data_IF_423516363303
#
_entry.id   IF_423516363303
#
_cell.length_a   1.000
_cell.length_b   1.000
_cell.length_c   1.000
_cell.angle_alpha   90.00
_cell.angle_beta   90.00
_cell.angle_gamma   90.00
#
_symmetry.space_group_name_H-M   'P 1'
#
loop_
_entity.id
_entity.type
_entity.pdbx_description
1 polymer ?
#
# COMPACT_ATOMS: atom_id res chain seq x y z
N UNK A 1 3.52 -12.58 22.81
CA UNK A 1 2.08 -12.11 22.66
C UNK A 1 1.27 -13.99 22.71
N UNK A 2 -0.04 -14.62 22.83
CA UNK A 2 -0.16 -14.85 22.19
C UNK A 2 -0.92 -14.76 20.81
N UNK A 3 -1.18 -16.42 20.03
CA UNK A 3 -1.31 -16.10 18.69
C UNK A 3 -2.43 -16.07 18.58
N UNK A 4 -3.36 -15.84 19.17
CA UNK A 4 -4.93 -15.89 19.50
C UNK A 4 -5.22 -13.88 19.40
N UNK A 5 -4.04 -13.31 20.24
CA UNK A 5 -3.81 -11.88 20.46
C UNK A 5 -3.08 -11.15 18.88
N UNK A 6 -2.54 -11.96 18.09
CA UNK A 6 -1.91 -11.29 17.40
C UNK A 6 -2.79 -11.51 16.14
N UNK A 7 -3.80 -12.66 16.14
CA UNK A 7 -4.59 -13.00 14.72
C UNK A 7 -5.89 -12.03 15.03
N UNK A 8 -5.76 -11.47 16.04
CA UNK A 8 -7.04 -10.11 16.20
C UNK A 8 -6.65 -8.60 16.14
N UNK A 9 -5.28 -9.19 16.47
CA UNK A 9 -4.48 -7.40 16.08
C UNK A 9 -4.46 -7.34 14.65
N UNK A 10 -3.62 -8.40 13.46
CA UNK A 10 -3.83 -8.69 12.38
C UNK A 10 -5.16 -8.35 11.67
N UNK A 11 -6.25 -8.85 12.28
CA UNK A 11 -7.39 -8.55 11.63
C UNK A 11 -8.02 -7.10 11.98
N UNK A 12 -7.36 -5.91 12.71
CA UNK A 12 -7.57 -4.75 12.79
C UNK A 12 -6.44 -4.18 11.51
N UNK A 13 -5.65 -4.68 12.06
CA UNK A 13 -4.39 -4.01 10.63
C UNK A 13 -5.03 -4.03 8.89
N UNK A 14 -5.68 -5.45 9.33
CA UNK A 14 -6.38 -5.85 7.49
C UNK A 14 -6.99 -4.85 7.22
N UNK A 15 -8.00 -4.44 8.11
CA UNK A 15 -8.93 -3.81 7.96
C UNK A 15 -8.75 -2.21 7.47
N UNK A 16 -7.84 -1.41 8.76
CA UNK A 16 -6.96 -0.33 8.53
C UNK A 16 -6.05 -0.05 7.30
N UNK A 17 -5.44 -1.06 6.80
CA UNK A 17 -5.19 -1.38 5.59
C UNK A 17 -5.70 -0.78 4.51
N UNK A 18 -7.21 -1.97 4.56
CA UNK A 18 -8.07 -1.62 3.13
C UNK A 18 -8.47 -0.48 3.00
N UNK A 19 -8.81 0.48 4.48
CA UNK A 19 -9.22 1.55 4.63
C UNK A 19 -8.62 2.71 3.69
N UNK A 20 -6.77 2.40 3.83
CA UNK A 20 -6.41 3.15 3.64
C UNK A 20 -6.45 3.15 1.91
N UNK A 21 -5.98 2.11 1.69
CA UNK A 21 -6.09 1.42 0.19
C UNK A 21 -7.31 2.50 -0.43
N UNK A 22 -8.75 2.27 0.16
CA UNK A 22 -9.42 3.10 -0.28
C UNK A 22 -9.74 4.57 -0.47
N UNK A 23 -9.29 5.26 0.22
CA UNK A 23 -8.65 6.65 0.20
C UNK A 23 -7.69 6.84 -0.90
N UNK A 24 -6.50 6.34 -0.64
CA UNK A 24 -5.68 6.81 -1.82
C UNK A 24 -6.51 6.07 -3.54
N UNK A 25 -7.27 5.12 -3.53
CA UNK A 25 -8.37 5.30 -4.83
C UNK A 25 -8.87 6.48 -4.90
N UNK A 26 -9.62 6.70 -3.91
CA UNK A 26 -10.87 7.70 -4.22
C UNK A 26 -9.98 9.07 -4.41
N UNK A 27 -9.03 9.47 -3.77
CA UNK A 27 -8.01 10.57 -4.26
C UNK A 27 -7.49 10.24 -5.12
N UNK A 28 -6.93 9.25 -6.10
CA UNK A 28 -6.35 9.04 -7.68
C UNK A 28 -7.59 9.40 -8.41
N UNK A 29 -9.15 9.11 -8.08
CA UNK A 29 -10.08 9.35 -9.42
C UNK A 29 -10.51 11.17 -9.50
N UNK A 30 -10.06 12.00 -8.76
CA UNK A 30 -10.28 13.07 -8.34
C UNK A 30 -10.11 13.77 -9.43
N UNK A 31 -11.07 14.86 -10.06
CA UNK A 31 -10.71 15.52 -11.01
C UNK A 31 -9.17 16.75 -10.70
N UNK A 32 -9.24 16.81 -9.25
CA UNK A 32 -8.47 17.98 -9.31
C UNK A 32 -7.58 16.99 -7.95
N UNK A 33 -6.50 16.04 -8.24
CA UNK A 33 -5.90 15.56 -7.15
C UNK A 33 -4.93 16.51 -6.35
N UNK A 34 -4.98 16.15 -4.89
CA UNK A 34 -4.16 16.85 -4.06
C UNK A 34 -2.97 15.81 -3.46
N UNK A 35 -1.82 16.54 -4.62
CA UNK A 35 -0.34 15.87 -4.50
C UNK A 35 -0.05 15.88 -2.86
N UNK A 36 -0.43 16.06 -2.11
CA UNK A 36 -0.02 16.62 -0.40
C UNK A 36 -0.63 15.28 0.25
N UNK A 37 -1.96 15.75 0.11
CA UNK A 37 -2.70 14.55 0.33
C UNK A 37 -2.78 13.18 -0.05
N UNK A 38 -2.12 13.01 -1.11
CA UNK A 38 -1.89 11.85 -1.70
C UNK A 38 -0.15 11.43 -1.15
N UNK A 39 0.65 12.12 -0.87
CA UNK A 39 2.25 11.47 -0.08
C UNK A 39 1.73 11.22 1.23
N UNK A 40 0.78 12.02 1.63
CA UNK A 40 0.46 11.65 3.39
C UNK A 40 -0.18 10.76 3.13
N UNK A 41 -1.09 10.15 2.18
CA UNK A 41 -1.87 9.08 2.16
C UNK A 41 -0.78 7.55 2.00
N UNK A 42 -0.04 7.76 1.10
CA UNK A 42 1.07 7.31 0.83
C UNK A 42 1.84 6.63 2.12
N UNK A 43 2.79 7.48 2.64
CA UNK A 43 3.25 7.17 4.23
C UNK A 43 2.87 6.56 5.18
N UNK A 44 1.09 6.59 5.52
CA UNK A 44 0.67 5.99 6.13
C UNK A 44 -0.19 4.64 5.77
N UNK A 45 -0.10 4.51 4.40
CA UNK A 45 -0.21 3.02 3.56
C UNK A 45 0.93 2.20 3.88
N UNK A 46 2.46 2.92 3.56
CA UNK A 46 3.41 2.13 3.88
C UNK A 46 3.26 1.83 5.38
N UNK A 47 3.23 2.71 6.47
CA UNK A 47 3.26 2.79 8.10
C UNK A 47 2.38 0.94 7.97
N UNK A 48 1.27 1.17 8.08
CA UNK A 48 -0.14 0.19 8.17
C UNK A 48 0.28 -1.53 7.32
N UNK A 49 1.41 -1.03 6.42
CA UNK A 49 1.78 -2.66 5.63
C UNK A 49 2.94 -3.09 6.27
N UNK A 50 4.06 -2.08 6.93
CA UNK A 50 4.69 -2.49 7.63
C UNK A 50 4.56 -3.30 9.08
N UNK A 51 3.81 -3.00 9.72
CA UNK A 51 2.80 -3.48 10.58
C UNK A 51 2.08 -4.63 10.69
N UNK A 52 1.70 -4.93 9.70
CA UNK A 52 0.42 -5.41 9.08
C UNK A 52 1.76 -6.86 8.93
N UNK A 53 3.02 -6.68 7.80
CA UNK A 53 3.68 -7.56 7.71
C UNK A 53 4.70 -8.27 8.80
N UNK A 54 4.92 -7.32 9.86
CA UNK A 54 5.61 -7.77 11.22
C UNK A 54 4.60 -8.67 11.98
N UNK A 55 3.18 -8.23 11.91
CA UNK A 55 2.04 -9.21 12.72
C UNK A 55 2.14 -10.85 12.14
N UNK A 56 2.48 -10.85 10.41
CA UNK A 56 2.28 -11.63 10.20
C UNK A 56 3.22 -12.60 10.06
N UNK A 57 4.30 -11.94 10.19
CA UNK A 57 5.57 -12.28 10.69
C UNK A 57 5.80 -13.30 11.92
N UNK A 58 5.29 -12.89 13.09
CA UNK A 58 5.12 -12.70 14.56
C UNK A 58 4.16 -14.01 14.73
N UNK A 59 3.22 -13.98 13.25
CA UNK A 59 2.54 -15.41 13.52
C UNK A 59 3.14 -16.42 12.73
N UNK A 60 3.32 -16.19 11.63
CA UNK A 60 4.40 -17.45 11.30
C UNK A 60 5.56 -17.83 12.08
N UNK A 61 6.69 -17.17 12.90
CA UNK A 61 7.21 -17.56 13.68
C UNK A 61 6.53 -18.39 14.84
N UNK A 62 5.50 -18.37 15.59
CA UNK A 62 4.63 -18.89 16.41
C UNK A 62 4.43 -19.90 16.05
N UNK A 63 3.84 -20.05 14.79
CA UNK A 63 2.62 -21.15 14.26
C UNK A 63 4.05 -22.20 13.81
N UNK A 64 4.91 -22.04 13.02
CA UNK A 64 6.25 -22.95 12.80
C UNK A 64 6.31 -23.32 14.19
N UNK A 65 6.44 -23.35 15.43
CA UNK A 65 6.67 -23.84 16.61
C UNK A 65 5.62 -25.15 16.57
N UNK A 66 4.77 -25.22 16.17
CA UNK A 66 3.71 -26.05 16.74
C UNK A 66 3.05 -26.84 15.10
N UNK A 67 3.34 -27.99 15.31
CA UNK A 67 3.35 -29.13 14.09
C UNK A 67 1.91 -28.98 13.44
N UNK A 68 0.75 -29.26 14.55
CA UNK A 68 -0.79 -29.15 14.46
C UNK A 68 -1.51 -28.00 13.68
N UNK A 69 -0.85 -27.16 13.15
CA UNK A 69 -1.21 -25.62 12.60
C UNK A 69 -0.83 -25.34 10.85
N UNK A 70 -0.71 -26.28 10.66
CA UNK A 70 0.31 -26.22 9.44
C UNK A 70 -0.53 -25.60 7.98
N UNK A 71 -1.99 -26.50 8.01
CA UNK A 71 -2.95 -26.13 7.28
C UNK A 71 -3.59 -24.47 6.85
N UNK A 72 -3.74 -24.52 8.98
CA UNK A 72 -4.60 -23.02 9.03
C UNK A 72 -3.42 -21.92 9.02
N UNK A 73 -2.14 -22.07 8.88
CA UNK A 73 -0.95 -21.27 8.74
C UNK A 73 -1.28 -20.82 7.20
N UNK A 74 -1.39 -21.84 5.89
CA UNK A 74 -1.41 -22.24 4.76
C UNK A 74 -2.56 -21.15 4.02
N UNK A 75 -3.90 -21.77 4.56
CA UNK A 75 -4.76 -20.93 4.61
C UNK A 75 -4.99 -19.16 4.97
N UNK A 76 -4.20 -19.13 5.99
CA UNK A 76 -4.03 -17.80 6.08
C UNK A 76 -2.78 -16.92 6.01
N UNK A 77 -1.90 -17.67 4.85
CA UNK A 77 -0.98 -17.23 3.88
C UNK A 77 -1.54 -16.40 2.54
N UNK A 78 -2.54 -17.18 2.22
CA UNK A 78 -3.02 -17.22 0.99
C UNK A 78 -3.57 -15.58 0.94
N UNK A 79 -3.93 -15.56 1.94
CA UNK A 79 -4.85 -14.17 2.28
C UNK A 79 -3.42 -12.93 2.39
N UNK A 80 -2.68 -13.71 2.82
CA UNK A 80 -1.51 -12.64 3.16
C UNK A 80 -0.21 -11.87 1.69
N UNK A 81 -0.29 -12.81 0.76
CA UNK A 81 0.13 -12.19 -0.23
C UNK A 81 -0.65 -11.55 -1.32
N UNK A 82 -2.37 -11.29 -1.31
CA UNK A 82 -3.12 -10.74 -1.85
C UNK A 82 -2.97 -9.16 -1.45
N UNK A 83 -2.32 -9.33 0.00
CA UNK A 83 -2.27 -7.72 0.58
C UNK A 83 -0.88 -7.10 0.32
N UNK A 84 0.10 -8.17 -0.19
CA UNK A 84 1.42 -7.61 -0.87
C UNK A 84 1.27 -6.76 -2.11
N UNK A 85 0.74 -7.59 -2.94
CA UNK A 85 0.11 -7.31 -4.56
C UNK A 85 -0.60 -6.19 -4.60
N UNK A 86 -1.87 -5.95 -3.64
CA UNK A 86 -2.47 -4.76 -3.69
C UNK A 86 -1.60 -3.85 -2.96
N UNK A 87 -0.32 -3.47 -2.21
CA UNK A 87 0.48 -2.86 -2.01
C UNK A 87 1.20 -2.25 -2.67
N UNK A 88 1.96 -3.42 -3.49
CA UNK A 88 3.11 -2.98 -4.99
C UNK A 88 2.08 -2.48 -5.23
N UNK A 89 1.07 -3.03 -6.09
CA UNK A 89 -0.02 -1.82 -7.11
C UNK A 89 -0.29 -0.56 -6.85
N UNK A 90 -0.39 -0.41 -5.25
CA UNK A 90 -0.95 0.79 -5.04
C UNK A 90 -0.27 1.66 -5.32
N UNK A 91 1.19 1.46 -4.49
CA UNK A 91 2.49 1.96 -4.56
C UNK A 91 2.38 2.65 -5.99
N UNK A 92 2.96 1.78 -6.85
CA UNK A 92 3.08 2.26 -7.90
C UNK A 92 2.46 2.77 -8.62
N UNK A 93 0.81 2.37 -8.91
CA UNK A 93 0.02 3.94 -8.83
C UNK A 93 0.16 5.52 -8.45
N UNK A 94 0.60 5.22 -7.06
CA UNK A 94 0.51 6.33 -6.81
C UNK A 94 2.00 7.07 -7.31
N UNK A 95 2.86 6.09 -7.76
CA UNK A 95 4.07 6.59 -8.01
C UNK A 95 4.57 7.67 -8.97
N UNK A 96 3.28 6.57 -9.86
CA UNK A 96 3.60 7.07 -11.96
C UNK A 96 2.31 8.28 -11.78
N UNK A 97 1.66 8.58 -10.72
CA UNK A 97 1.12 9.93 -10.62
C UNK A 97 1.74 10.93 -10.35
N UNK A 98 2.27 10.52 -9.16
CA UNK A 98 3.51 12.05 -8.80
C UNK A 98 4.38 12.36 -10.01
N UNK A 99 4.81 11.28 -10.76
CA UNK A 99 5.92 11.24 -11.95
C UNK A 99 5.20 12.15 -12.54
N UNK A 100 3.72 12.05 -13.49
CA UNK A 100 3.11 12.69 -13.97
C UNK A 100 3.13 14.04 -14.19
N UNK A 101 2.71 13.76 -12.68
CA UNK A 101 2.23 15.93 -12.04
C UNK A 101 3.91 16.36 -11.97
N UNK A 102 4.83 15.62 -11.94
CA UNK A 102 5.85 16.48 -11.47
C UNK A 102 6.72 16.66 -13.05
N UNK A 103 6.37 15.73 -14.05
CA UNK A 103 7.62 15.79 -15.09
C UNK A 103 6.75 15.90 -16.39
N UNK A 104 5.47 16.06 -16.69
CA UNK A 104 4.79 16.36 -18.28
C UNK A 104 4.90 17.90 -18.31
N UNK A 105 4.55 18.92 -17.10
CA UNK A 105 4.46 20.05 -17.19
C UNK A 105 6.22 20.67 -17.37
N UNK A 106 6.86 20.51 -17.34
CA UNK A 106 7.99 20.73 -17.99
C UNK A 106 8.53 20.55 -19.24
N UNK A 107 8.04 19.22 -19.90
CA UNK A 107 8.20 19.05 -21.55
C UNK A 107 7.06 19.95 -22.61
N UNK A 108 6.56 19.97 -21.48
CA UNK A 108 5.37 21.09 -22.15
C UNK A 108 6.03 22.54 -22.41
N UNK A 109 6.32 22.94 -21.12
CA UNK A 109 7.12 24.24 -20.99
C UNK A 109 8.29 24.22 -22.34
N UNK A 110 8.95 23.24 -22.22
CA UNK A 110 10.06 23.22 -23.28
C UNK A 110 9.69 23.00 -24.91
N UNK A 111 8.97 22.32 -25.09
CA UNK A 111 8.45 22.37 -26.42
C UNK A 111 7.35 23.75 -26.72
N UNK A 112 6.94 24.07 -25.92
CA UNK A 112 6.28 25.57 -26.09
C UNK A 112 7.04 26.54 -26.44
N UNK A 113 8.21 26.97 -25.47
CA UNK A 113 9.51 27.96 -26.18
C UNK A 113 9.92 27.75 -26.79
N UNK A 114 10.31 26.08 -27.44
CA UNK A 114 10.88 26.01 -28.68
C UNK A 114 10.40 26.55 -30.16
N UNK A 115 8.66 26.55 -30.27
CA UNK A 115 8.15 26.85 -30.97
C UNK A 115 8.09 28.43 -30.99
N UNK A 116 8.33 28.99 -29.47
CA UNK A 116 8.28 30.81 -29.87
C UNK A 116 9.66 31.69 -30.33
N UNK A 117 10.77 30.74 -30.66
CA UNK A 117 11.99 30.82 -30.92
C UNK A 117 12.09 31.04 -32.32
N UNK A 118 11.29 30.29 -33.52
CA UNK A 118 11.66 30.61 -34.87
C UNK A 118 10.74 31.41 -35.10
#
# INVERSE_FOLDING_TARGET
MEVNALKAARKGLRTAFSLSLKKIETELIKENIDMNQLSILKTQLIDKFQRLDTCQNQISEQLLDTEDTVQEYLDDMEDAENYRDRYIEMCTRVDLKIRETLFLPKLKREALNCRKSN
#
